data_IF_343177425252
#
_entry.id   IF_343177425252
#
_cell.length_a   1.000
_cell.length_b   1.000
_cell.length_c   1.000
_cell.angle_alpha   90.00
_cell.angle_beta   90.00
_cell.angle_gamma   90.00
#
_symmetry.space_group_name_H-M   'P 1'
#
loop_
_entity.id
_entity.type
_entity.pdbx_description
1 polymer ?
#
# COMPACT_ATOMS: atom_id res chain seq x y z
N UNK A 1 -18.16 -13.22 0.61
CA UNK A 1 -16.74 -12.84 -0.62
C UNK A 1 -16.05 -13.79 -0.83
N UNK A 2 -15.91 -14.17 -1.59
CA UNK A 2 -14.81 -14.86 -2.49
C UNK A 2 -13.21 -14.56 -2.67
N UNK A 3 -12.10 -15.22 -2.31
CA UNK A 3 -10.92 -14.25 -2.89
C UNK A 3 -10.41 -14.09 -4.34
N UNK A 4 -11.66 -15.47 -4.92
CA UNK A 4 -11.40 -15.50 -6.42
C UNK A 4 -12.08 -14.34 -7.26
N UNK A 5 -12.96 -13.38 -6.15
CA UNK A 5 -13.62 -12.21 -7.19
C UNK A 5 -12.59 -10.77 -6.29
N UNK A 6 -11.48 -11.05 -5.85
CA UNK A 6 -10.62 -9.99 -5.49
C UNK A 6 -9.44 -9.74 -6.83
N UNK A 7 -8.93 -8.75 -7.04
CA UNK A 7 -8.40 -8.41 -7.92
C UNK A 7 -7.22 -7.26 -7.53
N UNK A 8 -6.12 -7.35 -7.42
CA UNK A 8 -4.82 -6.00 -7.05
C UNK A 8 -4.24 -5.57 -8.14
N UNK A 9 -4.13 -4.92 -8.22
CA UNK A 9 -3.44 -3.90 -9.16
C UNK A 9 -2.65 -2.42 -9.07
N UNK A 10 -1.74 -2.15 -10.30
CA UNK A 10 -1.29 -1.02 -10.03
C UNK A 10 -1.95 0.31 -10.84
N UNK A 11 -2.69 1.18 -10.75
CA UNK A 11 -3.49 1.88 -11.72
C UNK A 11 -2.95 3.19 -11.77
N UNK A 12 -1.60 2.59 -12.66
CA UNK A 12 -0.41 4.03 -12.74
C UNK A 12 -1.18 5.21 -13.41
N UNK A 13 -2.00 5.56 -14.14
CA UNK A 13 -2.78 6.26 -14.53
C UNK A 13 -3.50 7.14 -13.38
N UNK A 14 -4.05 6.84 -12.48
CA UNK A 14 -4.82 7.41 -11.43
C UNK A 14 -3.43 7.42 -10.15
N UNK A 15 -2.48 7.02 -10.32
CA UNK A 15 -1.11 7.06 -9.56
C UNK A 15 -1.82 6.40 -8.09
N UNK A 16 -2.58 4.58 -8.04
CA UNK A 16 -2.62 4.50 -7.02
C UNK A 16 -3.08 2.97 -7.39
N UNK A 17 -3.00 2.04 -5.78
CA UNK A 17 -3.04 0.63 -6.31
C UNK A 17 -4.66 0.68 -5.93
N UNK A 18 -4.73 -0.40 -6.25
CA UNK A 18 -6.47 -0.77 -6.76
C UNK A 18 -6.68 -2.64 -5.63
N UNK A 19 -7.62 -2.41 -5.31
CA UNK A 19 -8.20 -3.75 -4.30
C UNK A 19 -9.72 -3.70 -4.96
N UNK A 20 -9.99 -4.35 -5.67
CA UNK A 20 -11.00 -4.66 -6.77
C UNK A 20 -11.58 -6.13 -6.33
N UNK A 21 -13.57 -5.66 -5.81
CA UNK A 21 -14.38 -7.02 -5.86
C UNK A 21 -15.16 -6.88 -7.04
N UNK A 22 -15.37 -7.75 -7.26
CA UNK A 22 -16.25 -8.25 -8.91
C UNK A 22 -16.06 -7.20 -9.63
N UNK A 23 -14.84 -6.64 -9.60
CA UNK A 23 -14.79 -5.48 -10.77
C UNK A 23 -14.82 -4.05 -10.32
N UNK A 24 -14.96 -3.86 -9.66
CA UNK A 24 -15.34 -2.08 -8.79
C UNK A 24 -14.56 -2.25 -7.57
N UNK A 25 -14.07 -1.08 -7.82
CA UNK A 25 -12.59 -0.54 -6.81
C UNK A 25 -13.09 -0.75 -5.26
N UNK A 26 -12.84 -1.29 -4.08
CA UNK A 26 -13.20 -1.34 -2.54
C UNK A 26 -12.05 -1.02 -1.86
N UNK A 27 -11.24 -0.63 -2.44
CA UNK A 27 -9.84 -0.05 -1.80
C UNK A 27 -8.60 0.36 -2.62
N UNK A 28 -8.58 1.46 -2.12
CA UNK A 28 -6.94 2.13 -2.55
C UNK A 28 -6.31 2.85 -1.89
N UNK A 29 -4.87 2.62 -2.48
CA UNK A 29 -3.87 3.47 -1.98
C UNK A 29 -2.76 4.36 -2.68
N UNK A 30 -3.38 5.91 -2.69
CA UNK A 30 -2.67 6.68 -3.57
C UNK A 30 -1.24 6.73 -3.27
N UNK A 31 -0.21 6.86 -4.53
CA UNK A 31 1.11 7.59 -4.09
C UNK A 31 1.54 8.77 -5.33
N UNK A 32 3.00 8.97 -4.90
CA UNK A 32 3.67 9.77 -6.01
C UNK A 32 4.98 9.28 -6.25
N UNK A 33 5.20 9.01 -7.59
CA UNK A 33 6.65 8.42 -7.61
C UNK A 33 7.18 9.35 -7.52
N UNK A 34 8.50 9.19 -6.88
CA UNK A 34 9.49 10.48 -6.53
C UNK A 34 10.68 9.77 -7.00
N UNK A 35 11.99 9.69 -7.03
CA UNK A 35 13.30 9.57 -7.44
C UNK A 35 13.79 8.18 -6.69
N UNK A 36 13.40 7.36 -6.95
CA UNK A 36 13.81 5.65 -6.52
C UNK A 36 12.85 5.55 -5.19
N UNK A 37 11.37 6.07 -5.28
CA UNK A 37 10.59 5.21 -4.58
C UNK A 37 9.25 5.75 -4.58
N UNK A 38 8.28 5.28 -4.04
CA UNK A 38 6.86 5.87 -4.07
C UNK A 38 6.61 6.40 -2.79
N UNK A 39 5.95 7.62 -2.79
CA UNK A 39 5.27 8.10 -1.50
C UNK A 39 4.17 7.90 -1.35
N UNK A 40 3.81 7.09 -0.31
CA UNK A 40 1.74 6.69 0.05
C UNK A 40 1.71 7.84 0.60
N UNK A 41 0.32 8.75 0.18
CA UNK A 41 -0.05 9.48 0.70
C UNK A 41 -1.35 9.49 1.30
N UNK A 42 -1.79 8.18 0.84
CA UNK A 42 -3.49 8.04 1.56
C UNK A 42 -4.00 7.06 0.94
N UNK A 43 -4.48 6.22 1.78
CA UNK A 43 -5.34 4.66 1.64
C UNK A 43 -6.91 4.91 2.37
N UNK A 44 -7.85 4.43 1.68
CA UNK A 44 -9.24 4.17 1.99
C UNK A 44 -9.62 3.20 1.48
N UNK A 45 -10.54 2.48 2.70
CA UNK A 45 -11.63 1.31 1.66
C UNK A 45 -12.84 2.24 1.89
N UNK A 46 -13.26 1.64 0.80
CA UNK A 46 -15.01 2.08 0.29
C UNK A 46 -16.02 1.49 1.55
N UNK A 47 -16.64 2.47 2.37
CA UNK A 47 -17.59 1.78 3.20
C UNK A 47 -18.21 0.71 2.89
N UNK A 48 -18.40 0.22 2.14
CA UNK A 48 -19.37 -1.01 1.62
C UNK A 48 -18.36 -1.86 2.08
N UNK A 49 -17.68 -1.87 2.13
CA UNK A 49 -15.98 -3.10 2.08
C UNK A 49 -15.99 -2.71 3.28
N UNK A 50 -15.77 -1.88 4.25
CA UNK A 50 -14.92 -1.57 5.58
C UNK A 50 -15.67 -2.91 6.17
N UNK A 51 -14.28 -3.39 7.35
CA UNK A 51 -14.55 -4.48 8.54
C UNK A 51 -14.05 -5.55 7.10
N UNK A 52 -13.14 -5.61 6.71
CA UNK A 52 -12.99 -6.81 5.73
C UNK A 52 -11.94 -7.31 5.64
N UNK A 53 -11.05 -6.39 5.98
CA UNK A 53 -9.24 -6.68 6.05
C UNK A 53 -8.92 -6.53 5.19
N UNK A 54 -9.51 -5.46 3.59
CA UNK A 54 -8.71 -5.41 2.32
C UNK A 54 -7.86 -4.63 2.44
N UNK A 55 -7.81 -3.67 3.29
CA UNK A 55 -6.68 -2.59 3.52
C UNK A 55 -5.58 -3.05 3.59
N UNK A 56 -5.35 -4.52 4.77
CA UNK A 56 -3.99 -5.09 4.60
C UNK A 56 -3.83 -5.46 3.47
N UNK A 57 -4.39 -6.58 2.40
CA UNK A 57 -3.67 -7.27 1.61
C UNK A 57 -3.71 -6.07 1.06
N UNK A 58 -4.13 -4.89 0.28
CA UNK A 58 -3.84 -4.19 -0.74
C UNK A 58 -2.26 -3.52 -0.21
N UNK A 59 -2.25 -3.59 1.15
CA UNK A 59 -0.82 -2.97 1.28
C UNK A 59 -0.15 -3.70 1.27
N UNK A 60 0.09 -4.70 1.95
CA UNK A 60 1.06 -5.58 1.11
C UNK A 60 1.43 -6.41 -0.32
N UNK A 61 0.15 -5.85 -0.85
CA UNK A 61 0.38 -5.87 -2.30
C UNK A 61 1.03 -4.86 -2.89
N UNK A 62 1.08 -4.23 -2.57
CA UNK A 62 1.56 -2.36 -2.95
C UNK A 62 3.15 -2.50 -2.60
N UNK A 63 2.88 -2.88 -1.44
CA UNK A 63 4.93 -2.99 -1.10
C UNK A 63 5.76 -4.06 -1.32
N UNK A 64 4.64 -5.18 -1.88
CA UNK A 64 5.46 -5.87 -2.96
C UNK A 64 5.90 -6.10 -4.01
N UNK A 65 4.99 -4.96 -4.43
CA UNK A 65 5.49 -4.36 -6.47
C UNK A 65 6.53 -3.36 -5.93
N UNK A 66 6.56 -2.43 -5.07
CA UNK A 66 7.61 -1.91 -4.29
C UNK A 66 8.90 -2.72 -4.74
N UNK A 67 8.56 -3.44 -3.53
CA UNK A 67 10.03 -4.49 -3.48
C UNK A 67 10.47 -4.99 -4.95
N UNK A 68 9.74 -5.51 -5.89
CA UNK A 68 9.64 -5.76 -7.01
C UNK A 68 10.52 -5.35 -8.17
N UNK A 69 10.44 -3.75 -8.43
CA UNK A 69 10.27 -3.22 -8.78
C UNK A 69 11.97 -2.54 -8.41
N UNK A 70 11.78 -3.00 -7.15
CA UNK A 70 13.79 -2.08 -6.70
C UNK A 70 13.29 -0.60 -6.11
N UNK A 71 12.41 -0.19 -5.53
CA UNK A 71 11.97 1.36 -5.42
C UNK A 71 11.90 0.54 -3.68
N UNK A 72 11.93 2.00 -3.14
CA UNK A 72 11.91 2.35 -1.88
C UNK A 72 10.39 2.74 -1.35
N UNK A 73 10.01 2.45 -0.21
CA UNK A 73 8.43 3.31 0.08
C UNK A 73 8.73 4.53 1.27
N UNK A 74 8.35 5.87 0.86
CA UNK A 74 7.99 6.73 2.08
C UNK A 74 6.57 6.93 2.44
N UNK A 75 6.04 5.96 3.48
CA UNK A 75 5.39 5.82 4.27
C UNK A 75 4.60 7.65 5.06
N UNK A 76 4.13 7.79 4.37
CA UNK A 76 3.34 8.93 4.65
C UNK A 76 2.04 8.92 5.46
N UNK A 77 1.37 8.17 4.55
CA UNK A 77 -0.14 7.73 5.00
C UNK A 77 0.21 6.84 6.04
N UNK A 78 -0.16 7.10 6.72
CA UNK A 78 -0.67 6.54 8.65
C UNK A 78 -0.95 4.91 8.24
N UNK A 79 -1.83 4.83 7.37
CA UNK A 79 -2.31 3.66 7.43
C UNK A 79 -0.99 2.54 6.84
N UNK A 80 -0.40 3.27 5.71
CA UNK A 80 1.17 2.23 5.60
C UNK A 80 1.98 2.14 6.65
N UNK A 81 1.95 3.41 7.16
CA UNK A 81 3.14 3.45 8.43
C UNK A 81 3.14 2.32 9.33
N UNK A 82 1.99 2.35 9.62
CA UNK A 82 1.35 1.66 10.71
C UNK A 82 1.50 0.31 10.39
N UNK A 83 1.06 -0.19 8.66
CA UNK A 83 1.04 -1.71 8.75
C UNK A 83 2.73 -2.63 8.41
N UNK A 84 3.59 -1.33 8.31
CA UNK A 84 5.22 -1.24 7.92
C UNK A 84 5.76 -1.82 9.34
N UNK A 85 5.10 -1.13 10.18
CA UNK A 85 5.41 -1.30 11.77
C UNK A 85 5.20 -2.33 12.58
N UNK A 86 3.96 -2.94 11.99
CA UNK A 86 3.44 -4.68 12.40
C UNK A 86 3.97 -5.50 11.65
N UNK A 87 4.30 -5.05 10.53
CA UNK A 87 5.13 -6.13 9.48
C UNK A 87 6.71 -5.92 9.05
N UNK A 88 8.04 -5.92 10.20
CA UNK A 88 8.82 -5.34 10.00
C UNK A 88 9.65 -5.90 8.77
N UNK A 89 9.23 -7.08 7.76
CA UNK A 89 9.96 -7.94 7.17
C UNK A 89 9.78 -6.39 5.77
N UNK A 90 9.00 -5.30 5.96
CA UNK A 90 8.92 -4.40 4.89
C UNK A 90 9.83 -3.08 5.09
N UNK A 91 10.77 -3.44 6.46
CA UNK A 91 11.21 -1.82 7.25
C UNK A 91 12.34 -1.71 6.44
N UNK A 92 12.94 -2.72 5.60
CA UNK A 92 14.06 -2.65 4.58
C UNK A 92 13.91 -1.61 3.65
N UNK A 93 12.06 -1.54 2.93
CA UNK A 93 12.12 -0.71 1.82
C UNK A 93 12.03 0.53 2.34
N UNK A 94 11.88 1.04 3.57
CA UNK A 94 11.94 2.43 4.31
C UNK A 94 13.34 2.65 4.56
N UNK A 95 13.79 3.50 3.51
CA UNK A 95 15.10 4.17 3.90
C UNK A 95 15.73 4.78 5.11
N UNK A 96 16.72 4.14 5.12
CA UNK A 96 17.85 3.90 6.54
C UNK A 96 17.81 5.52 6.88
N UNK A 97 17.95 6.36 6.48
CA UNK A 97 18.23 7.86 6.86
C UNK A 97 16.60 7.76 7.57
N UNK A 98 15.30 8.04 6.97
CA UNK A 98 14.18 7.87 7.63
C UNK A 98 13.88 6.85 8.55
N UNK A 99 14.77 5.70 8.59
CA UNK A 99 14.07 4.50 9.45
C UNK A 99 13.95 4.86 10.86
N UNK A 100 14.71 5.76 11.60
CA UNK A 100 14.65 5.96 12.80
C UNK A 100 13.75 7.01 13.55
N UNK A 101 13.32 7.99 12.62
CA UNK A 101 12.10 8.84 12.87
C UNK A 101 11.12 8.11 12.45
N UNK A 102 10.62 7.01 11.69
CA UNK A 102 9.72 6.16 11.51
C UNK A 102 9.42 5.55 12.64
N UNK A 103 10.44 5.18 13.32
CA UNK A 103 10.56 3.53 14.21
C UNK A 103 10.28 4.54 15.52
N UNK A 104 10.57 5.93 15.43
CA UNK A 104 10.36 6.28 17.04
C UNK A 104 8.84 6.08 17.22
#
# INVERSE_FOLDING_TARGET
>A
MHDADIQLCDNADRHRFELRVGGEVAAFSEYNAVKGALLFTHTEVLPAHEGEGLASRLIAFALDEVRRQGLHAIPACPFVAAYIRKHPEYLDLVREAGRRAFLK
#
